data_IF_536174743090
#
_entry.id   IF_536174743090
#
_cell.length_a   1.000
_cell.length_b   1.000
_cell.length_c   1.000
_cell.angle_alpha   90.00
_cell.angle_beta   90.00
_cell.angle_gamma   90.00
#
_symmetry.space_group_name_H-M   'P 1'
#
loop_
_entity.id
_entity.type
_entity.pdbx_description
1 polymer ?
#
# COMPACT_ATOMS: atom_id res chain seq x y z
N UNK A 1 -15.74 4.82 4.84
CA UNK A 1 -14.52 4.57 4.82
C UNK A 1 -14.31 5.96 3.94
N UNK A 2 -13.33 7.13 3.68
CA UNK A 2 -13.11 8.51 3.74
C UNK A 2 -13.37 8.03 2.28
N UNK A 3 -13.28 9.44 0.94
CA UNK A 3 -12.99 9.40 -0.78
C UNK A 3 -11.82 9.41 -0.34
N UNK A 4 -10.33 9.85 0.00
CA UNK A 4 -9.07 9.46 0.58
C UNK A 4 -9.09 8.44 0.36
N UNK A 5 -9.42 7.59 1.02
CA UNK A 5 -9.22 5.79 2.02
C UNK A 5 -9.42 4.81 0.48
N UNK A 6 -10.90 5.71 -0.39
CA UNK A 6 -11.21 4.99 -1.73
C UNK A 6 -10.30 5.38 -2.79
N UNK A 7 -9.25 6.25 -3.00
CA UNK A 7 -8.41 7.01 -3.82
C UNK A 7 -7.49 5.86 -3.87
N UNK A 8 -6.59 5.90 -2.22
CA UNK A 8 -5.62 5.44 -2.30
C UNK A 8 -6.43 3.56 -2.06
N UNK A 9 -6.64 3.28 -1.84
CA UNK A 9 -7.72 1.58 -2.09
C UNK A 9 -6.80 1.23 -3.74
N UNK A 10 -7.82 2.13 -4.61
CA UNK A 10 -7.47 2.07 -6.03
C UNK A 10 -6.08 2.13 -6.38
N UNK A 11 -5.72 2.85 -5.91
CA UNK A 11 -3.77 2.84 -5.87
C UNK A 11 -2.73 1.53 -5.65
N UNK A 12 -3.71 1.19 -4.52
CA UNK A 12 -2.81 -0.03 -3.99
C UNK A 12 -3.50 -1.14 -4.83
N UNK A 13 -4.44 -1.36 -4.92
CA UNK A 13 -4.73 -2.28 -5.73
C UNK A 13 -4.00 -2.68 -7.05
N UNK A 14 -3.91 -1.52 -7.60
CA UNK A 14 -3.15 -1.24 -9.44
C UNK A 14 -1.30 -1.70 -8.51
N UNK A 15 -1.22 -1.55 -7.93
CA UNK A 15 0.29 -2.08 -7.42
C UNK A 15 0.39 -3.34 -6.79
N UNK A 16 -0.62 -3.86 -6.41
CA UNK A 16 -0.95 -5.32 -5.52
C UNK A 16 -1.16 -6.27 -7.39
N UNK A 17 -1.82 -5.79 -8.35
CA UNK A 17 -2.20 -6.27 -9.10
C UNK A 17 -0.70 -6.57 -10.18
N UNK A 18 -0.29 -5.49 -10.28
CA UNK A 18 0.89 -5.10 -11.07
C UNK A 18 2.06 -6.34 -10.28
N UNK A 19 2.64 -6.21 -9.12
CA UNK A 19 3.50 -6.58 -8.49
C UNK A 19 2.90 -8.29 -8.27
N UNK A 20 1.25 -8.88 -8.01
CA UNK A 20 1.25 -10.13 -8.05
C UNK A 20 0.91 -10.91 -9.58
N UNK A 21 0.89 -10.21 -10.13
CA UNK A 21 0.95 -10.52 -11.60
C UNK A 21 -0.77 -10.76 -11.68
N UNK A 22 -1.85 -10.52 -10.68
CA UNK A 22 -2.78 -11.61 -10.98
C UNK A 22 -4.11 -9.82 -11.14
N UNK A 23 -4.11 -9.55 -12.26
CA UNK A 23 -5.43 -8.32 -12.84
C UNK A 23 -6.38 -8.78 -12.14
N UNK A 24 -6.83 -9.89 -11.92
CA UNK A 24 -7.96 -10.31 -11.75
C UNK A 24 -8.68 -10.11 -9.36
N UNK A 25 -7.27 -9.81 -9.19
CA UNK A 25 -7.45 -9.43 -7.46
C UNK A 25 -8.46 -7.73 -7.07
N UNK A 26 -9.06 -7.80 -6.65
CA UNK A 26 -9.94 -6.77 -6.12
C UNK A 26 -9.69 -6.55 -4.13
N UNK A 27 -9.88 -5.20 -4.07
CA UNK A 27 -9.16 -4.76 -3.07
C UNK A 27 -9.46 -5.22 -1.89
N UNK A 28 -10.50 -6.36 -1.51
CA UNK A 28 -10.51 -7.41 -0.27
C UNK A 28 -9.83 -8.73 -0.33
N UNK A 29 -9.15 -8.67 -1.96
CA UNK A 29 -8.46 -9.92 -2.27
C UNK A 29 -6.64 -9.64 -1.25
N UNK A 30 -6.19 -11.05 -0.61
CA UNK A 30 -5.14 -11.31 0.22
C UNK A 30 -3.80 -11.25 -0.67
N UNK A 31 -3.25 -10.40 -0.66
CA UNK A 31 -1.97 -10.21 -1.55
C UNK A 31 -1.34 -11.50 -1.68
N UNK A 32 -0.91 -11.97 -0.52
CA UNK A 32 -0.09 -13.08 -0.54
C UNK A 32 -1.17 -14.63 -0.52
N UNK A 33 -2.51 -14.63 -0.82
CA UNK A 33 -3.14 -15.57 -1.13
C UNK A 33 -3.01 -15.53 -3.25
N UNK A 34 -3.28 -14.54 -3.15
CA UNK A 34 -2.82 -14.20 -4.89
C UNK A 34 -1.76 -14.43 -5.76
N UNK A 35 -1.01 -15.13 -4.85
CA UNK A 35 0.60 -15.15 -5.44
C UNK A 35 1.63 -14.14 -4.94
N UNK A 36 1.56 -12.89 -4.34
CA UNK A 36 2.52 -12.29 -3.87
C UNK A 36 3.34 -12.91 -2.33
N UNK A 37 4.52 -12.53 -2.32
CA UNK A 37 4.96 -13.00 -2.08
C UNK A 37 6.41 -11.68 -1.14
N UNK A 38 7.17 -12.20 -0.12
CA UNK A 38 8.12 -11.17 0.21
C UNK A 38 8.50 -9.57 -0.46
N UNK A 39 9.35 -10.27 -1.65
CA UNK A 39 9.83 -9.61 -2.60
C UNK A 39 9.07 -8.67 -3.11
N UNK A 40 7.82 -9.17 -4.00
CA UNK A 40 6.48 -8.06 -4.32
C UNK A 40 6.01 -7.69 -3.36
N UNK A 41 5.54 -7.67 -2.49
CA UNK A 41 5.44 -6.87 -1.14
C UNK A 41 6.07 -5.68 -0.78
N UNK A 42 7.36 -5.89 -0.60
CA UNK A 42 8.42 -4.63 -0.69
C UNK A 42 8.64 -4.34 -1.99
N UNK A 43 8.26 -4.57 -2.74
CA UNK A 43 8.42 -3.72 -4.64
C UNK A 43 7.07 -3.25 -4.20
N UNK A 44 5.45 -3.86 -3.85
CA UNK A 44 4.63 -2.93 -3.77
C UNK A 44 4.51 -1.79 -2.84
N UNK A 45 4.97 -1.46 -1.65
CA UNK A 45 4.99 -0.82 -0.45
C UNK A 45 6.06 0.45 -0.90
N UNK A 46 6.64 0.27 -1.64
CA UNK A 46 8.37 1.27 -2.11
C UNK A 46 7.12 1.97 -3.44
N UNK A 47 6.17 1.23 -4.23
CA UNK A 47 5.56 1.62 -5.49
C UNK A 47 4.05 2.37 -4.86
N UNK A 48 3.58 2.42 -3.38
CA UNK A 48 2.40 3.26 -3.18
C UNK A 48 3.47 4.49 -2.55
N UNK A 49 4.17 4.24 -1.90
CA UNK A 49 5.26 5.20 -1.55
C UNK A 49 5.73 6.62 -2.69
N UNK A 50 6.32 5.52 -3.56
CA UNK A 50 6.00 6.78 -4.57
C UNK A 50 4.73 7.46 -4.91
N UNK A 51 3.51 6.94 -4.93
CA UNK A 51 2.20 7.62 -5.70
C UNK A 51 1.58 7.85 -4.46
N UNK A 52 1.83 8.03 -3.29
CA UNK A 52 0.98 8.86 -2.21
C UNK A 52 1.76 9.53 -1.70
N UNK A 53 3.11 9.59 -1.46
CA UNK A 53 3.66 9.94 0.00
C UNK A 53 4.05 9.25 1.10
N UNK A 54 3.52 7.88 0.80
CA UNK A 54 3.04 7.53 2.26
C UNK A 54 3.98 6.01 2.53
N UNK A 55 4.69 5.80 2.96
CA UNK A 55 5.44 4.97 3.43
C UNK A 55 5.14 3.62 4.37
N UNK A 56 4.30 2.80 3.63
CA UNK A 56 3.78 1.57 4.06
C UNK A 56 5.05 0.93 4.77
N UNK A 57 5.34 0.30 6.28
CA UNK A 57 6.07 -0.52 6.36
C UNK A 57 6.22 -1.61 5.77
N UNK A 58 6.80 -3.05 5.58
CA UNK A 58 6.23 -4.12 5.21
C UNK A 58 5.73 -5.25 6.18
N UNK A 59 5.75 -4.82 7.07
CA UNK A 59 4.90 -5.18 8.04
C UNK A 59 3.59 -4.75 8.44
N UNK A 60 3.42 -3.84 7.80
CA UNK A 60 1.74 -3.14 7.94
C UNK A 60 1.28 -3.75 6.09
N UNK A 61 1.81 -4.11 4.92
CA UNK A 61 1.41 -5.36 4.66
C UNK A 61 0.82 -7.04 4.81
N UNK A 62 1.90 -7.19 5.48
CA UNK A 62 1.70 -8.37 6.46
C UNK A 62 0.69 -8.06 7.38
N UNK A 63 0.37 -7.19 8.25
CA UNK A 63 -1.00 -6.93 8.72
C UNK A 63 -2.45 -6.64 7.65
N UNK A 64 -1.71 -6.32 7.11
CA UNK A 64 -3.17 -5.57 6.32
C UNK A 64 -2.82 -5.78 4.91
N UNK A 65 -3.01 -7.62 4.55
CA UNK A 65 -2.85 -8.26 3.44
C UNK A 65 -3.88 -7.61 2.39
N UNK A 66 -4.78 -6.84 2.18
CA UNK A 66 -5.56 -6.11 1.74
C UNK A 66 -5.78 -5.19 1.32
N UNK A 67 -5.83 -4.66 0.02
CA UNK A 67 -5.43 -3.00 -0.83
C UNK A 67 -6.70 -2.28 0.40
N UNK A 68 -7.78 -2.57 0.60
CA UNK A 68 -8.86 -1.67 1.69
C UNK A 68 -8.20 -1.75 2.85
N UNK A 69 -7.94 -2.83 3.37
CA UNK A 69 -7.23 -2.71 4.71
C UNK A 69 -6.06 -1.69 4.56
N UNK A 70 -5.26 -1.69 3.98
CA UNK A 70 -3.49 -0.88 3.88
C UNK A 70 -4.31 0.51 3.93
N UNK A 71 -5.49 0.61 2.58
CA UNK A 71 -5.51 1.94 2.42
C UNK A 71 -6.41 2.78 3.45
N UNK A 72 -7.27 1.86 4.06
CA UNK A 72 -7.66 2.71 5.85
C UNK A 72 -6.42 2.89 6.70
N UNK A 73 -5.71 2.26 6.84
CA UNK A 73 -4.11 2.41 7.68
C UNK A 73 -3.86 3.96 7.21
N UNK A 74 -3.25 3.75 6.03
CA UNK A 74 -2.50 4.92 5.40
C UNK A 74 -3.24 6.30 5.29
N UNK A 75 -4.16 6.40 5.58
CA UNK A 75 -5.47 7.40 5.59
C UNK A 75 -5.15 7.87 7.41
N UNK A 76 -5.17 7.22 8.20
CA UNK A 76 -4.81 7.23 9.63
C UNK A 76 -3.44 7.72 9.82
N UNK A 77 -2.38 7.28 8.38
CA UNK A 77 -1.14 7.69 8.80
C UNK A 77 -1.08 8.55 7.71
N UNK A 78 -1.24 9.89 8.06
CA UNK A 78 -1.03 10.81 6.97
C UNK A 78 0.86 11.05 6.53
N UNK A 79 0.95 11.10 5.27
CA UNK A 79 2.36 11.48 4.93
C UNK A 79 2.96 12.52 5.90
N UNK A 80 3.78 11.92 6.06
CA UNK A 80 4.58 12.95 7.01
C UNK A 80 5.00 14.39 6.35
N UNK A 81 4.40 15.06 7.08
CA UNK A 81 4.26 16.48 6.43
C UNK A 81 5.89 17.16 6.77
N UNK A 82 6.57 16.37 5.21
CA UNK A 82 8.23 17.74 5.36
C UNK A 82 9.41 17.29 6.57
N UNK A 83 10.37 16.69 6.09
CA UNK A 83 11.65 16.94 7.03
C UNK A 83 12.39 17.71 5.60
N UNK A 84 12.23 18.74 5.31
CA UNK A 84 13.33 19.30 4.70
C UNK A 84 13.58 19.99 5.93
N UNK A 85 14.13 20.05 7.08
CA UNK A 85 14.81 20.80 8.07
C UNK A 85 15.43 19.85 8.83
N UNK A 86 17.02 20.01 9.22
CA UNK A 86 18.06 19.11 9.26
C UNK A 86 18.10 19.00 11.00
N UNK A 87 19.26 18.24 10.83
CA UNK A 87 20.02 18.12 12.12
C UNK A 87 21.09 16.92 12.03
N UNK A 88 22.39 17.46 11.83
CA UNK A 88 23.44 16.19 11.88
C UNK A 88 24.91 16.29 10.94
#
# INVERSE_FOLDING_TARGET
MSETAQTIERLVLEQFRTCSGNNRMTATDDFFNTGGDSFTAVQAATAIAALTGRDPDPSLLFAHRTARALACRLVEDPPATGAAGGNG
#
